data_IF_745219943991
#
_entry.id   IF_745219943991
#
_cell.length_a   1.000
_cell.length_b   1.000
_cell.length_c   1.000
_cell.angle_alpha   90.00
_cell.angle_beta   90.00
_cell.angle_gamma   90.00
#
_symmetry.space_group_name_H-M   'P 1'
#
loop_
_entity.id
_entity.type
_entity.pdbx_description
1 polymer ?
#
# COMPACT_ATOMS: atom_id res chain seq x y z
N UNK A 1 -37.92 -20.65 -13.52
CA UNK A 1 -36.86 -20.41 -14.00
C UNK A 1 -35.37 -21.06 -13.67
N UNK A 2 -33.71 -20.93 -14.37
CA UNK A 2 -33.06 -21.24 -14.36
C UNK A 2 -32.57 -20.35 -13.03
N UNK A 3 -31.76 -21.29 -11.89
CA UNK A 3 -31.66 -19.95 -10.82
C UNK A 3 -29.90 -19.34 -10.76
N UNK A 4 -29.34 -19.97 -11.61
CA UNK A 4 -28.45 -20.07 -12.24
C UNK A 4 -27.98 -18.63 -13.57
N UNK A 5 -29.05 -18.47 -14.51
CA UNK A 5 -29.41 -17.65 -15.04
C UNK A 5 -29.95 -16.65 -14.75
N UNK A 6 -30.64 -16.71 -13.23
CA UNK A 6 -31.47 -15.20 -12.68
C UNK A 6 -30.00 -15.19 -11.58
N UNK A 7 -28.99 -15.47 -11.26
CA UNK A 7 -28.00 -14.80 -10.64
C UNK A 7 -26.97 -14.01 -11.21
N UNK A 8 -27.18 -14.64 -12.65
CA UNK A 8 -25.77 -14.32 -13.90
C UNK A 8 -26.74 -13.15 -14.33
N UNK A 9 -28.05 -12.50 -14.54
CA UNK A 9 -28.59 -11.32 -14.84
C UNK A 9 -28.37 -10.53 -13.55
N UNK A 10 -28.52 -10.81 -12.29
CA UNK A 10 -28.89 -9.84 -11.18
C UNK A 10 -27.33 -9.23 -10.85
N UNK A 11 -26.01 -9.90 -11.16
CA UNK A 11 -24.72 -9.58 -11.20
C UNK A 11 -24.44 -8.92 -12.13
N UNK A 12 -24.96 -8.37 -13.63
CA UNK A 12 -24.96 -8.16 -14.51
C UNK A 12 -25.46 -6.84 -14.86
N UNK A 13 -27.00 -6.37 -13.94
CA UNK A 13 -27.61 -5.63 -13.72
C UNK A 13 -26.98 -4.99 -12.62
N UNK A 14 -26.46 -5.31 -11.53
CA UNK A 14 -25.40 -4.54 -10.63
C UNK A 14 -24.49 -4.17 -11.07
N UNK A 15 -23.53 -4.44 -11.79
CA UNK A 15 -22.52 -4.11 -12.50
C UNK A 15 -22.57 -3.14 -13.93
N UNK A 16 -23.79 -2.97 -14.72
CA UNK A 16 -24.26 -1.69 -15.78
C UNK A 16 -25.01 -0.69 -14.84
N UNK A 17 -25.32 -0.82 -14.06
CA UNK A 17 -26.35 -0.25 -13.09
C UNK A 17 -27.75 0.13 -13.36
N UNK A 18 -28.12 -0.91 -14.46
CA UNK A 18 -29.28 -0.71 -15.77
C UNK A 18 -29.34 -2.21 -15.90
N UNK A 19 -31.30 -2.61 -15.80
CA UNK A 19 -31.83 -3.37 -16.65
C UNK A 19 -31.62 -3.44 -18.20
N UNK A 20 -31.62 -2.62 -18.50
CA UNK A 20 -31.68 -2.01 -20.20
C UNK A 20 -30.27 -2.56 -20.58
N UNK A 21 -29.18 -2.12 -20.41
CA UNK A 21 -27.56 -2.20 -20.64
C UNK A 21 -27.33 -4.00 -20.20
N UNK A 22 -28.17 -4.43 -18.85
CA UNK A 22 -27.53 -6.01 -18.65
C UNK A 22 -28.19 -6.66 -20.13
N UNK A 23 -29.66 -6.60 -20.17
CA UNK A 23 -30.66 -7.12 -21.36
C UNK A 23 -29.53 -6.97 -22.72
N UNK A 24 -29.33 -6.00 -22.70
CA UNK A 24 -28.72 -6.13 -23.90
C UNK A 24 -27.65 -6.59 -24.24
N UNK A 25 -26.55 -6.68 -23.05
CA UNK A 25 -24.94 -7.25 -22.84
C UNK A 25 -25.44 -9.18 -22.75
N UNK A 26 -26.38 -9.06 -22.11
CA UNK A 26 -27.07 -10.98 -22.28
C UNK A 26 -27.87 -11.17 -23.68
N UNK A 27 -28.32 -10.68 -24.28
CA UNK A 27 -28.95 -10.70 -25.80
C UNK A 27 -30.42 -11.62 -25.37
N UNK A 28 -31.09 -10.57 -24.37
CA UNK A 28 -32.24 -10.97 -23.87
C UNK A 28 -33.39 -9.63 -23.70
N UNK A 29 -34.28 -9.79 -23.26
CA UNK A 29 -35.77 -8.73 -23.28
C UNK A 29 -35.37 -8.10 -21.86
N UNK A 30 -35.80 -6.70 -21.98
CA UNK A 30 -35.79 -5.98 -20.39
C UNK A 30 -36.79 -6.85 -19.72
N UNK A 31 -37.85 -7.10 -20.04
CA UNK A 31 -39.08 -8.18 -19.14
C UNK A 31 -38.07 -9.22 -18.48
N UNK A 32 -37.70 -10.09 -19.53
CA UNK A 32 -36.92 -11.27 -19.36
C UNK A 32 -36.09 -10.95 -18.00
N UNK A 33 -35.06 -10.00 -17.96
CA UNK A 33 -34.17 -9.37 -17.15
C UNK A 33 -34.85 -9.12 -16.16
N UNK A 34 -35.70 -8.47 -16.16
CA UNK A 34 -36.83 -8.13 -14.84
C UNK A 34 -37.00 -8.96 -14.02
N UNK A 35 -38.11 -9.61 -14.81
CA UNK A 35 -38.61 -11.37 -13.96
C UNK A 35 -37.51 -12.35 -13.76
N UNK A 36 -36.73 -12.42 -14.25
CA UNK A 36 -35.12 -12.83 -13.64
C UNK A 36 -34.85 -12.33 -11.93
N UNK A 37 -34.44 -11.38 -11.87
CA UNK A 37 -34.30 -10.50 -10.80
C UNK A 37 -35.42 -10.59 -9.75
N UNK A 38 -36.51 -10.21 -10.02
CA UNK A 38 -38.03 -10.63 -8.90
C UNK A 38 -37.93 -11.93 -8.82
N UNK A 39 -37.70 -12.86 -9.53
CA UNK A 39 -37.71 -13.91 -9.03
C UNK A 39 -36.98 -14.71 -7.68
N UNK A 40 -35.47 -14.29 -8.07
CA UNK A 40 -34.52 -13.88 -7.52
C UNK A 40 -34.88 -13.81 -6.17
N UNK A 41 -35.27 -12.10 -6.08
CA UNK A 41 -35.79 -11.48 -4.58
C UNK A 41 -36.52 -12.14 -4.45
N UNK A 42 -37.80 -12.57 -4.81
CA UNK A 42 -39.06 -13.48 -4.54
C UNK A 42 -38.59 -14.62 -3.68
N UNK A 43 -37.24 -15.47 -3.95
CA UNK A 43 -36.34 -16.77 -3.42
C UNK A 43 -36.05 -16.49 -2.04
N UNK A 44 -34.84 -15.15 -2.20
CA UNK A 44 -34.75 -14.75 -0.68
C UNK A 44 -35.36 -14.35 0.11
N UNK A 45 -37.09 -13.91 -0.36
CA UNK A 45 -37.37 -13.12 0.56
C UNK A 45 -37.20 -11.61 1.19
N UNK A 46 -36.35 -11.50 -0.08
CA UNK A 46 -35.35 -9.90 0.37
C UNK A 46 -35.53 -8.99 -0.91
N UNK A 47 -35.02 -7.60 -1.17
CA UNK A 47 -34.92 -7.20 -2.03
C UNK A 47 -33.58 -7.01 -2.16
N UNK A 48 -33.12 -7.05 -3.21
CA UNK A 48 -31.46 -6.83 -3.60
C UNK A 48 -31.11 -5.50 -4.45
N UNK A 49 -32.34 -5.02 -5.20
CA UNK A 49 -32.06 -3.86 -5.61
C UNK A 49 -33.26 -2.82 -5.14
N UNK A 50 -32.61 -1.67 -4.85
CA UNK A 50 -33.78 -0.46 -4.73
C UNK A 50 -33.63 0.06 -6.29
N UNK A 51 -34.83 0.06 -6.12
CA UNK A 51 -35.87 0.55 -7.72
C UNK A 51 -35.78 1.83 -7.38
N UNK A 52 -35.48 2.68 -8.13
CA UNK A 52 -36.12 4.60 -8.58
C UNK A 52 -36.44 4.71 -9.85
N UNK A 53 -37.35 5.87 -9.76
CA UNK A 53 -37.50 5.79 -11.60
C UNK A 53 -36.43 6.71 -12.15
N UNK A 54 -35.36 6.99 -10.61
CA UNK A 54 -33.97 7.69 -11.61
C UNK A 54 -32.50 6.86 -11.22
N UNK A 55 -33.08 6.38 -10.06
CA UNK A 55 -31.61 5.32 -10.09
C UNK A 55 -31.69 3.94 -9.64
N UNK A 56 -30.80 3.03 -10.14
CA UNK A 56 -30.86 1.74 -9.41
C UNK A 56 -29.30 1.85 -8.27
N UNK A 57 -29.87 1.09 -7.18
CA UNK A 57 -28.65 0.92 -5.87
C UNK A 57 -29.04 -0.47 -5.64
N UNK A 58 -27.53 -1.05 -4.86
CA UNK A 58 -28.22 -2.00 -4.25
C UNK A 58 -28.45 -1.95 -2.88
N UNK A 59 -29.47 -2.81 -2.12
CA UNK A 59 -29.84 -2.80 -0.93
C UNK A 59 -28.71 -3.66 -0.22
N UNK A 60 -28.36 -3.54 1.26
CA UNK A 60 -27.24 -4.24 1.77
C UNK A 60 -27.47 -5.95 1.70
N UNK A 61 -28.58 -6.48 2.12
CA UNK A 61 -28.51 -7.95 0.85
C UNK A 61 -28.15 -7.87 -0.54
N UNK A 62 -28.43 -7.23 -0.90
CA UNK A 62 -27.55 -6.70 -2.11
C UNK A 62 -26.44 -7.35 -2.47
N UNK A 63 -25.36 -6.14 -1.57
CA UNK A 63 -24.57 -6.15 -1.52
C UNK A 63 -23.58 -7.82 -1.12
N UNK A 64 -24.14 -7.67 -0.23
CA UNK A 64 -23.78 -9.28 0.40
C UNK A 64 -23.78 -10.45 -0.51
N UNK A 65 -24.86 -10.57 -1.59
CA UNK A 65 -25.78 -11.23 -2.44
C UNK A 65 -24.59 -11.41 -3.79
N UNK A 66 -24.46 -9.88 -4.42
CA UNK A 66 -23.42 -9.78 -5.39
C UNK A 66 -22.32 -10.46 -5.14
N UNK A 67 -21.76 -10.00 -4.08
CA UNK A 67 -20.38 -10.69 -3.92
C UNK A 67 -20.01 -12.29 -3.70
N UNK A 68 -21.21 -12.87 -2.87
CA UNK A 68 -21.12 -14.18 -2.98
C UNK A 68 -22.01 -14.81 -4.19
N UNK A 69 -22.53 -13.86 -5.21
CA UNK A 69 -22.91 -14.54 -6.21
C UNK A 69 -21.92 -14.96 -7.67
N UNK A 70 -21.20 -13.08 -7.45
CA UNK A 70 -19.40 -13.92 -8.07
C UNK A 70 -19.06 -14.89 -7.87
N UNK A 71 -18.34 -14.94 -6.74
CA UNK A 71 -17.71 -16.56 -6.85
C UNK A 71 -18.42 -17.47 -6.41
N UNK A 72 -19.55 -17.68 -6.39
CA UNK A 72 -20.45 -19.00 -6.88
C UNK A 72 -20.31 -18.93 -8.64
N UNK A 73 -20.56 -18.28 -9.45
CA UNK A 73 -20.22 -17.86 -10.60
C UNK A 73 -19.10 -18.17 -10.82
N UNK A 74 -17.96 -17.88 -11.04
CA UNK A 74 -16.57 -17.98 -11.29
C UNK A 74 -16.23 -19.43 -11.06
N UNK A 75 -16.32 -19.89 -9.63
CA UNK A 75 -16.45 -21.05 -9.44
C UNK A 75 -17.09 -22.48 -9.81
N UNK A 76 -18.14 -21.86 -10.73
CA UNK A 76 -19.01 -23.10 -11.57
C UNK A 76 -18.15 -23.02 -12.78
N UNK A 77 -17.81 -21.72 -13.56
CA UNK A 77 -16.66 -21.83 -14.32
C UNK A 77 -15.67 -22.49 -14.45
N UNK A 78 -14.73 -22.33 -13.00
CA UNK A 78 -13.77 -23.39 -13.44
C UNK A 78 -13.80 -24.46 -12.98
N UNK A 79 -15.08 -25.17 -12.34
CA UNK A 79 -15.16 -26.33 -12.10
C UNK A 79 -15.68 -27.30 -14.19
N UNK A 80 -16.49 -25.92 -14.71
CA UNK A 80 -16.83 -26.48 -15.77
C UNK A 80 -15.66 -26.83 -17.04
N UNK A 81 -14.49 -25.53 -16.66
CA UNK A 81 -12.89 -25.67 -17.13
C UNK A 81 -12.73 -26.44 -17.01
N UNK A 82 -12.57 -27.46 -15.74
CA UNK A 82 -11.74 -28.35 -15.02
C UNK A 82 -12.35 -29.57 -16.04
N UNK A 83 -13.30 -29.82 -16.37
CA UNK A 83 -14.13 -30.76 -16.81
C UNK A 83 -13.85 -30.91 -18.43
N UNK A 84 -13.55 -30.00 -18.60
CA UNK A 84 -13.23 -29.80 -20.69
C UNK A 84 -11.86 -29.85 -20.58
N UNK A 85 -11.10 -30.74 -19.89
CA UNK A 85 -9.32 -30.99 -20.03
C UNK A 85 -9.02 -31.15 -21.11
N UNK A 86 -8.05 -30.13 -21.99
CA UNK A 86 -7.10 -30.30 -22.56
C UNK A 86 -6.69 -29.08 -23.15
N UNK A 87 -7.03 -28.37 -22.94
CA UNK A 87 -6.20 -26.65 -23.29
C UNK A 87 -7.25 -25.55 -22.78
N UNK A 88 -6.79 -24.92 -21.75
CA UNK A 88 -7.42 -23.40 -21.24
C UNK A 88 -6.18 -22.82 -21.17
N UNK A 89 -6.38 -21.70 -22.58
CA UNK A 89 -5.74 -20.44 -21.98
C UNK A 89 -6.86 -19.68 -20.62
N UNK A 90 -5.78 -19.01 -19.87
CA UNK A 90 -6.96 -18.35 -18.92
C UNK A 90 -7.61 -17.25 -19.10
N UNK A 91 -8.62 -16.85 -18.10
CA UNK A 91 -10.02 -16.40 -18.30
C UNK A 91 -10.76 -15.98 -17.21
N UNK A 92 -11.29 -14.65 -17.23
CA UNK A 92 -12.12 -14.83 -16.09
C UNK A 92 -11.61 -13.41 -15.46
N UNK A 93 -12.56 -13.01 -14.45
CA UNK A 93 -12.04 -12.16 -13.50
C UNK A 93 -10.46 -12.69 -12.03
N UNK A 94 -9.34 -12.02 -12.22
CA UNK A 94 -8.40 -12.64 -11.13
C UNK A 94 -8.27 -11.62 -10.18
N UNK A 95 -9.24 -12.20 -8.74
CA UNK A 95 -9.19 -11.41 -7.57
C UNK A 95 -7.67 -11.50 -6.90
N UNK A 96 -6.80 -10.15 -6.60
CA UNK A 96 -5.48 -10.06 -6.27
C UNK A 96 -5.45 -9.23 -5.17
N UNK A 97 -5.11 -9.47 -4.10
CA UNK A 97 -4.71 -8.59 -2.98
C UNK A 97 -3.34 -8.25 -2.55
N UNK A 98 -3.03 -7.65 -2.20
CA UNK A 98 -1.48 -6.87 -2.29
C UNK A 98 -1.33 -5.46 -0.86
N UNK A 99 -0.03 -5.81 -0.35
CA UNK A 99 0.43 -4.61 0.49
C UNK A 99 0.90 -3.21 -0.58
N UNK A 100 0.20 -2.15 -0.23
CA UNK A 100 -0.37 -0.93 -0.45
C UNK A 100 1.38 -1.04 -1.62
N UNK A 101 2.29 -0.25 -1.07
CA UNK A 101 3.72 -0.46 -1.31
C UNK A 101 4.17 -1.43 -2.54
N UNK A 102 3.87 -2.37 -1.86
CA UNK A 102 4.21 -3.46 -3.11
C UNK A 102 3.78 -3.61 -4.47
N UNK A 103 2.51 -3.40 -4.08
CA UNK A 103 1.44 -3.90 -5.43
C UNK A 103 1.84 -2.48 -6.13
N UNK A 104 2.36 -1.02 -5.92
CA UNK A 104 2.74 0.06 -6.66
C UNK A 104 3.64 -0.09 -7.13
N UNK A 105 5.03 -0.64 -6.84
CA UNK A 105 6.38 -0.79 -7.05
C UNK A 105 6.86 -1.80 -7.61
N UNK A 106 6.07 -3.09 -7.45
CA UNK A 106 6.39 -4.22 -7.65
C UNK A 106 5.68 -5.34 -8.35
N UNK A 107 4.37 -5.24 -7.97
CA UNK A 107 2.90 -5.77 -8.82
C UNK A 107 2.89 -5.23 -10.18
N UNK A 108 2.38 -3.95 -10.34
CA UNK A 108 2.71 -2.96 -11.86
C UNK A 108 2.69 -3.96 -13.41
N UNK A 109 4.23 -3.25 -12.51
CA UNK A 109 5.42 -4.42 -14.28
C UNK A 109 4.52 -5.74 -14.37
N UNK A 110 4.50 -6.70 -13.21
CA UNK A 110 4.20 -7.84 -13.03
C UNK A 110 2.51 -8.57 -13.68
N UNK A 111 1.63 -7.61 -13.76
CA UNK A 111 0.42 -7.02 -14.26
C UNK A 111 0.22 -7.14 -15.26
N UNK A 112 1.15 -5.66 -15.95
CA UNK A 112 1.47 -4.99 -17.42
C UNK A 112 1.59 -6.72 -18.07
N UNK A 113 2.73 -7.30 -18.05
CA UNK A 113 3.56 -8.52 -18.76
C UNK A 113 2.46 -9.40 -18.90
N UNK A 114 1.56 -9.76 -17.54
CA UNK A 114 1.06 -10.82 -17.35
C UNK A 114 -0.42 -10.95 -18.19
N UNK A 115 -0.90 -9.37 -18.12
CA UNK A 115 -2.37 -9.36 -19.14
C UNK A 115 -1.91 -9.24 -20.77
N UNK A 116 -0.82 -8.66 -20.83
CA UNK A 116 -0.38 -8.86 -22.30
C UNK A 116 -0.34 -10.48 -23.18
N UNK A 117 0.16 -11.48 -21.86
CA UNK A 117 0.08 -12.80 -22.45
C UNK A 117 -1.37 -13.60 -22.32
N UNK A 118 -1.77 -13.27 -21.98
CA UNK A 118 -3.33 -13.40 -21.24
C UNK A 118 -4.68 -12.71 -21.25
N UNK A 119 -4.47 -11.74 -21.99
CA UNK A 119 -5.59 -10.76 -22.56
C UNK A 119 -6.78 -10.83 -22.07
N UNK A 120 -7.73 -12.39 -21.80
CA UNK A 120 -8.83 -12.76 -21.33
C UNK A 120 -8.84 -12.40 -20.06
N UNK A 121 -8.00 -12.44 -19.23
CA UNK A 121 -7.59 -12.38 -17.59
C UNK A 121 -8.04 -10.82 -17.28
N UNK A 122 -8.69 -10.35 -16.18
CA UNK A 122 -9.08 -9.35 -15.64
C UNK A 122 -8.48 -9.55 -14.78
N UNK A 123 -7.54 -8.57 -13.80
CA UNK A 123 -6.59 -8.61 -12.96
C UNK A 123 -7.62 -7.55 -12.03
N UNK A 124 -8.50 -8.20 -10.95
CA UNK A 124 -9.07 -6.76 -9.96
C UNK A 124 -8.31 -7.16 -8.31
N UNK A 125 -7.48 -5.86 -8.71
CA UNK A 125 -6.64 -5.60 -7.62
C UNK A 125 -7.28 -4.78 -6.35
N UNK A 126 -6.51 -4.97 -5.17
CA UNK A 126 -6.97 -4.75 -3.63
C UNK A 126 -5.64 -4.42 -3.14
N UNK A 127 -5.59 -3.13 -2.79
CA UNK A 127 -4.25 -3.09 -2.28
C UNK A 127 -4.57 -2.64 -0.64
N UNK A 128 -3.68 -3.14 0.51
CA UNK A 128 -4.38 -3.06 1.91
C UNK A 128 -3.05 -3.33 2.48
N UNK A 129 -2.92 -2.62 3.79
CA UNK A 129 -1.99 -2.83 4.82
C UNK A 129 -2.72 -3.11 6.45
N UNK A 130 -3.11 -4.54 6.41
CA UNK A 130 -3.75 -5.12 7.18
C UNK A 130 -3.75 -6.70 7.01
N UNK A 131 -4.17 -7.46 7.65
CA UNK A 131 -4.11 -9.19 7.64
C UNK A 131 -5.67 -9.07 7.06
N UNK A 132 -5.22 -10.11 5.98
CA UNK A 132 -6.73 -10.30 4.87
C UNK A 132 -6.67 -11.92 5.21
N UNK A 133 -7.62 -12.44 5.28
CA UNK A 133 -8.47 -13.44 5.05
C UNK A 133 -8.64 -14.17 3.65
N UNK A 134 -7.84 -14.66 2.50
CA UNK A 134 -7.93 -14.49 1.10
C UNK A 134 -9.14 -15.79 1.20
N UNK A 135 -10.14 -16.00 2.05
CA UNK A 135 -11.15 -17.59 1.65
C UNK A 135 -12.86 -16.60 1.77
N UNK A 136 -12.38 -16.00 3.19
CA UNK A 136 -13.37 -15.39 3.59
C UNK A 136 -13.84 -14.15 3.09
N UNK A 137 -12.88 -13.33 2.15
CA UNK A 137 -13.21 -12.01 1.64
C UNK A 137 -12.90 -12.76 -0.08
N UNK A 138 -12.71 -13.98 -0.69
CA UNK A 138 -13.02 -13.95 -1.49
C UNK A 138 -11.78 -13.83 -2.57
N UNK A 139 -10.45 -13.69 -2.14
CA UNK A 139 -9.60 -13.67 -3.04
C UNK A 139 -9.01 -15.00 -3.58
N UNK A 140 -8.46 -15.01 -4.82
CA UNK A 140 -8.04 -16.05 -5.81
C UNK A 140 -6.38 -15.98 -5.09
N UNK A 141 -5.86 -14.96 -5.03
CA UNK A 141 -3.88 -14.83 -4.59
C UNK A 141 -3.94 -13.56 -3.97
N UNK A 142 -3.24 -13.80 -2.92
CA UNK A 142 -2.64 -12.58 -1.44
C UNK A 142 -1.33 -12.68 -2.12
N UNK A 143 -0.58 -11.38 -1.94
CA UNK A 143 0.92 -10.78 -2.00
C UNK A 143 1.06 -10.91 -0.37
N UNK A 144 1.93 -11.39 0.47
CA UNK A 144 2.01 -11.26 1.92
C UNK A 144 3.33 -10.82 2.12
N UNK A 145 3.41 -9.92 3.11
CA UNK A 145 4.82 -9.69 4.10
C UNK A 145 4.73 -10.30 5.08
N UNK A 146 6.09 -11.03 5.67
CA UNK A 146 6.19 -11.63 6.79
C UNK A 146 5.64 -12.76 7.14
N UNK A 147 5.18 -13.09 8.24
CA UNK A 147 4.48 -14.20 9.13
C UNK A 147 2.64 -14.22 9.32
N UNK A 148 2.36 -13.32 8.38
CA UNK A 148 0.72 -12.66 8.39
C UNK A 148 -0.19 -13.39 8.03
N UNK A 149 0.18 -14.94 7.71
CA UNK A 149 -0.87 -15.95 7.25
C UNK A 149 -0.99 -17.19 8.36
N UNK A 150 -2.01 -16.88 9.30
CA UNK A 150 -2.29 -18.27 9.72
C UNK A 150 -3.97 -18.58 9.39
N UNK A 151 -3.16 -19.16 8.37
CA UNK A 151 -4.32 -20.43 7.94
C UNK A 151 -3.99 -21.65 7.59
N UNK A 152 -4.21 -23.02 8.07
CA UNK A 152 -4.09 -24.62 7.64
C UNK A 152 -4.24 -24.69 5.75
N UNK A 153 -5.96 -23.66 5.49
CA UNK A 153 -6.45 -23.59 4.21
C UNK A 153 -5.56 -22.85 3.63
N UNK A 154 -4.64 -22.41 3.75
CA UNK A 154 -3.52 -21.56 2.42
C UNK A 154 -2.24 -21.77 2.35
N UNK A 155 -2.08 -22.21 1.01
CA UNK A 155 -0.29 -22.04 0.10
C UNK A 155 0.17 -20.85 -0.08
N UNK A 156 1.45 -21.04 0.91
CA UNK A 156 2.52 -19.72 0.89
C UNK A 156 3.66 -20.34 0.08
N UNK A 157 3.60 -19.50 -1.41
CA UNK A 157 5.10 -19.64 -1.84
C UNK A 157 6.41 -18.57 -1.80
N UNK A 158 6.98 -18.38 -1.72
CA UNK A 158 8.21 -17.69 -1.34
C UNK A 158 8.71 -16.77 -2.63
N UNK A 159 8.14 -15.62 -3.47
CA UNK A 159 8.15 -14.70 -4.10
C UNK A 159 10.06 -14.11 -4.00
N UNK A 160 9.99 -13.50 -3.71
CA UNK A 160 11.46 -12.56 -3.12
C UNK A 160 11.62 -12.34 -1.50
N UNK A 161 12.78 -11.73 -1.42
CA UNK A 161 12.67 -11.07 -0.07
C UNK A 161 13.11 -9.23 -0.20
N UNK A 162 12.80 -8.61 0.56
CA UNK A 162 13.03 -7.54 1.12
C UNK A 162 13.75 -7.02 2.07
N UNK A 163 14.67 -5.93 1.98
CA UNK A 163 15.72 -5.54 2.93
C UNK A 163 14.66 -4.49 3.74
N UNK A 164 15.09 -4.29 5.15
CA UNK A 164 14.31 -2.93 5.75
C UNK A 164 15.79 -1.98 6.28
N UNK A 165 15.83 -0.84 6.03
CA UNK A 165 16.57 0.29 6.44
C UNK A 165 16.47 0.98 7.30
N UNK A 166 17.40 1.85 7.87
CA UNK A 166 16.93 2.77 8.53
C UNK A 166 17.15 3.82 8.10
N UNK A 167 16.71 5.18 7.54
CA UNK A 167 16.72 6.56 6.58
C UNK A 167 16.29 7.64 7.68
N UNK A 168 16.34 8.46 7.40
CA UNK A 168 16.31 10.17 7.82
C UNK A 168 16.46 11.11 6.85
N UNK A 169 16.02 12.07 6.72
CA UNK A 169 16.82 13.33 6.16
C UNK A 169 17.73 14.50 5.99
N UNK A 170 18.89 14.97 5.74
CA UNK A 170 20.15 15.49 6.05
C UNK A 170 19.94 16.66 6.75
N UNK A 171 18.66 16.93 6.58
CA UNK A 171 18.17 18.53 7.77
C UNK A 171 17.60 17.84 8.64
N UNK A 172 16.94 16.70 9.20
CA UNK A 172 17.01 16.04 10.49
C UNK A 172 18.22 16.10 10.88
N UNK A 173 19.32 15.52 10.61
CA UNK A 173 20.74 14.61 11.11
C UNK A 173 21.42 15.90 11.13
N UNK A 174 21.42 16.92 10.66
CA UNK A 174 22.46 18.67 10.65
C UNK A 174 21.99 18.51 12.35
N UNK A 175 20.54 18.71 12.46
CA UNK A 175 19.52 19.27 13.96
C UNK A 175 20.09 18.38 14.67
N UNK A 176 19.83 17.37 14.86
CA UNK A 176 19.71 16.37 15.71
C UNK A 176 20.73 14.83 15.70
N UNK A 177 21.93 15.31 15.15
CA UNK A 177 23.01 14.34 15.06
C UNK A 177 22.80 13.16 14.24
N UNK A 178 23.61 12.57 13.98
CA UNK A 178 23.51 11.13 13.19
C UNK A 178 24.00 9.97 14.17
N UNK A 179 22.52 8.76 13.87
CA UNK A 179 23.17 7.83 15.18
C UNK A 179 23.95 6.62 13.93
N UNK A 180 25.14 6.15 14.83
CA UNK A 180 26.27 5.37 14.61
C UNK A 180 25.75 4.17 14.65
N UNK A 181 25.42 3.97 15.79
CA UNK A 181 25.25 2.51 16.48
C UNK A 181 23.95 2.05 16.83
N UNK A 182 22.51 1.18 16.93
CA UNK A 182 21.10 1.16 16.93
C UNK A 182 20.92 1.31 18.30
N UNK A 183 21.60 1.73 19.25
CA UNK A 183 20.75 2.13 20.38
C UNK A 183 21.07 3.17 20.19
N UNK A 184 21.94 4.47 19.08
CA UNK A 184 21.04 5.92 19.13
C UNK A 184 19.54 6.02 18.89
N UNK A 185 19.50 4.90 18.59
CA UNK A 185 17.86 5.31 18.17
C UNK A 185 16.45 5.75 19.13
N UNK A 186 17.39 5.39 20.74
CA UNK A 186 16.90 5.59 21.30
C UNK A 186 16.31 7.19 21.89
N UNK A 187 17.43 8.12 21.65
CA UNK A 187 17.63 9.42 21.31
C UNK A 187 16.91 10.04 20.27
N UNK A 188 16.50 9.25 19.27
CA UNK A 188 15.51 10.01 18.08
C UNK A 188 14.19 9.56 18.39
N UNK A 189 13.25 10.83 17.50
CA UNK A 189 12.28 10.38 17.61
C UNK A 189 11.98 8.85 16.25
N UNK A 190 11.14 8.11 16.56
CA UNK A 190 11.32 6.87 15.32
C UNK A 190 9.77 7.01 14.80
N UNK A 191 9.84 7.08 13.49
CA UNK A 191 8.60 6.56 12.81
C UNK A 191 8.37 5.35 12.17
N UNK A 192 7.15 4.33 12.85
CA UNK A 192 7.35 2.94 13.01
C UNK A 192 5.79 2.32 12.48
N UNK A 193 5.42 1.49 11.48
CA UNK A 193 4.67 0.83 11.86
C UNK A 193 4.05 0.03 13.53
N UNK A 194 2.96 -0.41 13.47
CA UNK A 194 2.19 -0.91 14.39
C UNK A 194 3.07 -2.02 14.98
N UNK A 195 3.04 -2.18 16.19
CA UNK A 195 3.95 -3.55 17.27
C UNK A 195 3.47 -4.66 16.51
N UNK A 196 2.16 -4.99 16.60
CA UNK A 196 1.40 -6.36 15.60
C UNK A 196 2.27 -6.46 14.35
N UNK A 197 2.84 -5.82 13.25
CA UNK A 197 3.48 -6.07 12.37
C UNK A 197 5.18 -6.75 12.72
N UNK A 198 5.63 -6.34 13.60
CA UNK A 198 7.22 -6.49 13.61
C UNK A 198 7.45 -6.59 15.69
N UNK A 199 6.64 -6.54 16.12
CA UNK A 199 6.54 -6.46 17.93
C UNK A 199 7.82 -5.31 18.12
N UNK A 200 7.89 -4.43 19.42
CA UNK A 200 8.49 -3.79 19.70
C UNK A 200 9.96 -3.34 19.65
N UNK A 201 10.42 -4.70 19.76
CA UNK A 201 11.65 -4.17 19.65
C UNK A 201 12.50 -4.47 18.10
N UNK A 202 13.55 -4.04 17.55
CA UNK A 202 14.22 -3.87 16.39
C UNK A 202 15.90 -4.52 17.31
N UNK A 203 15.98 -6.04 15.93
CA UNK A 203 16.97 -6.78 16.19
C UNK A 203 17.66 -6.20 15.06
N UNK A 204 19.24 -6.12 15.15
CA UNK A 204 20.20 -5.62 14.34
C UNK A 204 21.55 -6.44 14.36
N UNK A 205 21.96 -6.86 13.31
CA UNK A 205 23.08 -7.75 13.37
C UNK A 205 23.98 -6.97 12.81
N UNK A 206 24.95 -6.48 13.97
CA UNK A 206 25.82 -5.88 13.33
C UNK A 206 27.26 -6.82 13.85
N UNK A 207 28.53 -5.76 13.57
CA UNK A 207 30.10 -6.33 13.53
C UNK A 207 30.32 -7.10 14.95
N UNK A 208 29.63 -6.68 16.25
CA UNK A 208 30.05 -7.16 17.43
C UNK A 208 28.98 -8.23 17.79
N UNK A 209 28.12 -8.63 17.01
CA UNK A 209 26.79 -9.50 17.37
C UNK A 209 25.32 -8.52 17.02
N UNK A 210 24.47 -9.39 17.47
CA UNK A 210 22.66 -8.86 17.69
C UNK A 210 23.09 -8.00 18.81
N UNK A 211 22.29 -6.51 17.86
CA UNK A 211 22.16 -5.27 18.97
C UNK A 211 20.76 -5.29 18.75
N UNK A 212 19.69 -5.11 20.37
CA UNK A 212 18.58 -5.01 20.38
C UNK A 212 18.51 -3.96 21.16
N UNK A 213 17.17 -2.99 20.26
CA UNK A 213 16.55 -2.27 20.81
C UNK A 213 15.33 -1.81 20.83
N UNK A 214 14.68 -1.02 21.45
CA UNK A 214 12.99 -0.32 21.56
C UNK A 214 13.12 0.76 21.51
N UNK A 215 13.00 1.30 20.07
CA UNK A 215 12.84 2.95 20.05
C UNK A 215 11.55 3.56 20.40
N UNK A 216 11.74 4.29 20.58
CA UNK A 216 10.78 5.42 21.37
C UNK A 216 9.67 5.88 19.94
N UNK A 217 8.42 5.10 19.45
CA UNK A 217 7.74 5.41 18.63
C UNK A 217 7.06 7.12 18.63
N UNK A 218 7.10 8.08 18.04
CA UNK A 218 6.48 9.00 17.83
C UNK A 218 5.31 9.61 17.01
N UNK A 219 5.38 8.52 16.26
CA UNK A 219 4.31 8.42 15.26
C UNK A 219 4.28 6.95 14.70
N UNK A 220 3.05 6.14 14.72
CA UNK A 220 2.60 5.19 14.02
C UNK A 220 1.62 5.04 12.96
N UNK A 221 1.96 4.61 11.89
CA UNK A 221 1.29 4.65 10.82
C UNK A 221 1.48 2.90 10.56
N UNK A 222 0.02 2.39 9.97
CA UNK A 222 0.11 1.08 8.97
C UNK A 222 0.61 0.99 8.11
N UNK A 223 0.92 2.25 7.09
CA UNK A 223 1.03 2.47 5.63
C UNK A 223 2.58 3.01 5.90
N UNK A 224 3.39 1.79 5.07
CA UNK A 224 4.85 2.65 5.15
C UNK A 224 5.14 3.85 3.74
N UNK A 225 4.27 4.33 3.05
CA UNK A 225 4.38 5.09 2.49
C UNK A 225 4.01 6.94 2.99
N UNK A 226 3.47 6.30 3.84
CA UNK A 226 3.11 7.45 4.86
C UNK A 226 4.10 8.06 5.64
N UNK A 227 4.64 6.37 6.17
CA UNK A 227 6.13 6.67 7.13
C UNK A 227 7.40 7.46 6.38
N UNK A 228 6.97 7.37 5.15
CA UNK A 228 8.21 8.27 4.22
C UNK A 228 7.69 9.18 4.12
N UNK A 229 6.83 9.57 4.11
CA UNK A 229 5.85 11.32 3.55
C UNK A 229 6.79 11.84 4.80
N UNK A 230 6.31 11.42 6.64
CA UNK A 230 6.93 11.98 7.43
C UNK A 230 8.27 11.74 7.63
N UNK A 231 8.80 10.76 7.07
CA UNK A 231 10.62 11.02 7.01
C UNK A 231 11.19 12.14 5.79
N UNK A 232 10.08 12.30 5.00
CA UNK A 232 10.95 13.31 4.01
C UNK A 232 10.21 14.82 4.45
N UNK A 233 9.40 15.16 5.64
CA UNK A 233 8.93 16.02 6.02
C UNK A 233 10.27 16.47 7.30
N UNK A 234 10.87 15.11 7.92
CA UNK A 234 12.06 15.49 8.88
C UNK A 234 11.35 15.51 10.22
N UNK A 235 10.06 14.40 10.39
CA UNK A 235 9.88 14.09 11.60
C UNK A 235 10.20 13.46 12.56
N UNK A 236 11.24 12.77 12.10
CA UNK A 236 12.13 11.77 12.84
C UNK A 236 12.99 10.77 11.99
N UNK A 237 13.21 9.42 12.35
CA UNK A 237 14.09 8.34 11.47
C UNK A 237 13.26 7.29 11.41
N UNK A 238 12.86 6.92 10.30
CA UNK A 238 11.91 5.48 9.18
C UNK A 238 12.91 4.34 9.22
N UNK A 239 12.29 3.41 9.57
CA UNK A 239 12.34 2.04 9.15
C UNK A 239 12.04 1.65 7.86
N UNK A 240 12.08 1.81 6.84
CA UNK A 240 11.53 1.56 5.54
C UNK A 240 12.03 0.59 4.55
N UNK A 241 11.22 -0.09 4.08
CA UNK A 241 11.60 -1.00 2.91
C UNK A 241 12.59 -0.61 2.18
N UNK A 242 14.09 -0.98 1.57
CA UNK A 242 14.86 -0.50 0.33
C UNK A 242 14.27 -0.22 -1.10
N UNK A 243 13.22 -1.27 -1.45
CA UNK A 243 12.81 -0.55 -2.72
C UNK A 243 11.68 0.32 -2.59
N UNK A 244 11.74 1.17 -1.57
CA UNK A 244 10.30 2.05 -1.60
C UNK A 244 11.28 3.96 -1.64
N UNK A 245 12.72 3.56 -0.75
CA UNK A 245 13.12 4.27 -0.77
C UNK A 245 14.44 4.74 -1.96
N UNK A 246 14.38 4.52 -2.34
CA UNK A 246 15.74 4.04 -3.58
C UNK A 246 15.98 5.57 -4.52
N UNK A 247 14.73 5.89 -4.93
CA UNK A 247 14.64 7.31 -5.84
C UNK A 247 14.83 8.48 -4.82
N UNK A 248 14.57 8.64 -3.42
CA UNK A 248 15.03 9.33 -2.56
C UNK A 248 16.22 9.42 -2.18
N UNK A 249 16.81 8.48 -1.91
CA UNK A 249 18.24 8.69 -1.73
C UNK A 249 19.06 8.88 -2.70
N UNK A 250 18.88 8.46 -4.02
CA UNK A 250 19.53 8.69 -5.42
C UNK A 250 19.43 10.32 -5.68
N UNK A 251 18.38 11.03 -4.94
CA UNK A 251 18.03 12.18 -5.03
C UNK A 251 18.64 13.04 -3.50
N UNK A 252 19.30 12.44 -2.89
CA UNK A 252 20.15 13.06 -1.44
C UNK A 252 18.81 13.43 -0.77
N UNK A 253 17.53 12.88 -0.82
CA UNK A 253 15.95 13.29 0.23
C UNK A 253 16.33 12.69 1.10
N UNK A 254 17.01 11.66 1.47
CA UNK A 254 17.16 10.55 2.59
C UNK A 254 18.72 10.12 2.36
N UNK A 255 18.83 9.77 3.55
CA UNK A 255 20.23 9.22 3.61
C UNK A 255 19.90 8.03 4.62
N UNK A 256 20.37 6.69 4.21
CA UNK A 256 20.60 5.37 4.36
C UNK A 256 21.75 5.45 6.23
N UNK A 257 21.19 5.40 7.20
CA UNK A 257 21.59 5.28 8.34
C UNK A 257 22.23 3.91 8.77
N UNK A 258 22.48 3.59 9.74
CA UNK A 258 23.30 2.75 10.20
C UNK A 258 24.22 1.46 9.13
N UNK A 259 24.68 1.46 8.19
CA UNK A 259 25.27 1.08 6.97
C UNK A 259 25.81 -0.69 7.62
N UNK A 260 26.41 -0.34 8.72
CA UNK A 260 27.10 -1.75 9.07
C UNK A 260 26.12 -2.57 10.07
N UNK A 261 25.17 -1.91 10.14
CA UNK A 261 23.78 -2.78 10.44
C UNK A 261 23.20 -3.28 9.97
N UNK A 262 22.74 -4.40 9.86
CA UNK A 262 21.48 -5.09 9.16
C UNK A 262 20.31 -5.57 9.58
N UNK A 263 19.34 -5.10 9.37
CA UNK A 263 17.86 -5.31 9.36
C UNK A 263 17.77 -6.97 9.36
N UNK A 264 16.80 -7.44 9.72
CA UNK A 264 16.22 -8.69 9.18
C UNK A 264 15.70 -8.88 7.89
N UNK A 265 15.76 -9.65 7.19
CA UNK A 265 14.84 -9.50 6.17
C UNK A 265 13.54 -9.84 6.12
N UNK A 266 12.89 -9.47 5.11
CA UNK A 266 11.45 -9.79 4.95
C UNK A 266 10.92 -10.60 3.87
N UNK A 267 10.61 -11.79 4.22
CA UNK A 267 10.02 -12.61 3.19
C UNK A 267 8.63 -12.16 2.27
N UNK A 268 8.43 -11.97 1.22
CA UNK A 268 7.51 -11.67 0.24
C UNK A 268 6.75 -12.91 -0.15
N UNK A 269 5.98 -13.28 0.09
CA UNK A 269 5.58 -14.79 -1.02
C UNK A 269 3.99 -14.37 -1.53
N UNK A 270 3.77 -15.14 -2.62
CA UNK A 270 2.36 -15.29 -2.56
C UNK A 270 1.86 -16.38 -2.03
N UNK A 271 0.19 -16.57 -1.57
CA UNK A 271 -0.76 -17.11 -0.77
C UNK A 271 -1.81 -17.25 -1.36
N UNK A 272 -2.18 -18.46 -1.62
CA UNK A 272 -3.24 -19.17 -2.38
C UNK A 272 -4.27 -20.02 -1.58
N UNK A 273 -5.57 -20.07 -1.70
CA UNK A 273 -6.48 -21.21 -1.07
C UNK A 273 -5.96 -22.17 -1.73
N UNK A 274 -5.83 -23.42 -0.62
CA UNK A 274 -5.90 -24.74 -0.70
C UNK A 274 -6.66 -25.41 -1.29
N UNK A 275 -6.76 -25.60 -2.86
CA UNK A 275 -7.52 -26.64 -3.40
C UNK A 275 -6.95 -27.51 -4.24
N UNK A 276 -7.64 -28.83 -4.01
CA UNK A 276 -7.36 -30.04 -5.14
C UNK A 276 -7.33 -29.54 -6.49
N UNK A 277 -7.64 -28.90 -7.09
CA UNK A 277 -7.23 -28.15 -8.35
C UNK A 277 -7.46 -26.58 -8.44
N UNK A 278 -5.85 -26.04 -9.04
CA UNK A 278 -6.04 -24.66 -9.17
C UNK A 278 -7.01 -23.89 -10.34
N UNK A 279 -7.49 -22.76 -10.42
CA UNK A 279 -8.21 -22.62 -11.86
C UNK A 279 -6.81 -22.11 -12.62
N UNK A 280 -7.11 -22.16 -13.66
CA UNK A 280 -5.51 -21.94 -14.54
C UNK A 280 -5.44 -20.41 -14.67
N UNK A 281 -6.22 -19.54 -14.37
CA UNK A 281 -6.14 -17.60 -14.05
C UNK A 281 -5.05 -17.90 -13.15
N UNK A 282 -5.15 -18.33 -12.10
CA UNK A 282 -4.78 -18.57 -10.61
C UNK A 282 -3.16 -19.26 -10.94
N UNK A 283 -3.41 -20.20 -11.22
CA UNK A 283 -1.81 -20.89 -11.44
C UNK A 283 -0.69 -20.44 -12.91
N UNK A 284 -1.34 -19.89 -14.01
CA UNK A 284 -0.52 -19.32 -14.39
C UNK A 284 0.26 -17.91 -14.08
N UNK A 285 -0.77 -17.15 -13.52
CA UNK A 285 -0.64 -15.57 -12.75
C UNK A 285 0.90 -16.06 -11.63
N UNK A 286 0.68 -17.18 -10.65
CA UNK A 286 1.61 -17.68 -9.96
C UNK A 286 3.17 -17.91 -10.69
N UNK A 287 2.88 -18.39 -11.76
CA UNK A 287 4.25 -19.69 -12.48
C UNK A 287 4.68 -18.17 -13.14
N UNK A 288 4.20 -17.32 -13.54
CA UNK A 288 4.22 -15.61 -13.92
C UNK A 288 4.98 -14.81 -12.97
N UNK A 289 4.35 -15.01 -11.88
CA UNK A 289 5.11 -14.20 -10.30
C UNK A 289 6.45 -14.44 -10.09
N UNK A 290 6.37 -16.15 -9.91
CA UNK A 290 7.70 -16.58 -10.18
C UNK A 290 8.57 -16.38 -11.27
N UNK A 291 8.32 -16.50 -12.49
CA UNK A 291 9.35 -16.14 -13.23
C UNK A 291 9.94 -14.82 -12.69
N UNK A 292 9.24 -13.62 -12.87
CA UNK A 292 9.14 -12.71 -12.98
C UNK A 292 10.45 -12.23 -11.97
N UNK A 293 9.88 -12.61 -10.85
CA UNK A 293 10.65 -12.47 -9.71
C UNK A 293 11.97 -13.17 -9.65
N UNK A 294 12.50 -14.74 -10.14
CA UNK A 294 13.28 -15.41 -10.27
C UNK A 294 14.39 -14.83 -10.93
N UNK A 295 14.09 -14.23 -12.16
CA UNK A 295 14.89 -13.38 -13.15
C UNK A 295 15.41 -12.05 -12.47
N UNK A 296 15.23 -11.87 -11.24
CA UNK A 296 15.97 -10.81 -10.65
C UNK A 296 17.15 -11.07 -9.99
N UNK A 297 18.26 -10.57 -10.22
CA UNK A 297 19.68 -10.76 -9.43
C UNK A 297 19.63 -10.99 -8.08
N UNK A 298 19.79 -12.06 -7.13
CA UNK A 298 19.60 -12.59 -5.49
C UNK A 298 17.91 -12.73 -5.49
N UNK A 299 16.94 -12.35 -6.32
CA UNK A 299 15.51 -12.27 -5.70
C UNK A 299 15.27 -11.61 -4.81
N UNK A 300 16.07 -9.94 -5.40
CA UNK A 300 16.14 -9.35 -4.09
C UNK A 300 15.09 -7.61 -4.87
N UNK A 301 14.23 -7.07 -4.03
CA UNK A 301 13.62 -6.16 -5.14
C UNK A 301 14.60 -5.14 -4.92
N UNK A 302 14.43 -4.67 -5.95
CA UNK A 302 15.20 -2.99 -6.15
C UNK A 302 16.67 -2.13 -5.49
N UNK A 303 17.31 -3.26 -5.21
CA UNK A 303 18.47 -2.66 -4.19
C UNK A 303 19.39 -2.34 -5.17
N UNK A 304 19.51 -1.83 -6.16
CA UNK A 304 20.77 -1.90 -7.02
C UNK A 304 21.16 -0.44 -6.49
N UNK A 305 20.79 0.62 -5.85
CA UNK A 305 21.10 1.89 -5.60
C UNK A 305 22.01 1.66 -4.22
N UNK A 306 21.54 0.64 -3.22
CA UNK A 306 22.28 0.19 -2.03
C UNK A 306 23.77 -0.26 -2.22
N UNK A 307 23.65 -1.09 -3.37
CA UNK A 307 24.94 -1.72 -4.13
C UNK A 307 26.45 -1.08 -4.90
N UNK A 308 25.56 0.20 -5.12
CA UNK A 308 26.00 1.40 -6.27
C UNK A 308 27.04 2.42 -4.75
N UNK A 309 26.28 2.11 -3.42
CA UNK A 309 26.98 3.11 -2.62
C UNK A 309 26.58 4.39 -2.36
N UNK A 310 25.26 4.76 -2.76
CA UNK A 310 24.63 6.02 -2.96
C UNK A 310 23.72 5.84 -2.22
N UNK A 311 23.90 6.89 -1.23
CA UNK A 311 22.84 6.96 -0.35
C UNK A 311 23.52 7.04 1.21
N UNK A 312 25.33 6.58 1.34
CA UNK A 312 26.05 6.96 2.84
C UNK A 312 25.82 8.06 3.02
N UNK A 313 26.03 8.61 4.59
CA UNK A 313 26.57 9.77 4.98
C UNK A 313 27.48 10.48 4.70
N UNK A 314 27.85 11.53 4.20
CA UNK A 314 28.72 11.90 3.97
C UNK A 314 29.73 11.66 5.37
N UNK A 315 31.39 11.50 5.34
CA UNK A 315 32.25 11.30 6.32
C UNK A 315 31.65 12.24 7.31
N UNK A 316 31.39 12.50 8.68
CA UNK A 316 31.68 13.37 9.72
C UNK A 316 32.88 13.85 9.67
N UNK A 317 33.05 15.04 9.00
CA UNK A 317 34.39 15.62 9.42
C UNK A 317 34.51 15.91 10.71
N UNK A 318 35.05 15.53 11.56
CA UNK A 318 35.10 15.60 12.78
C UNK A 318 35.99 17.16 12.81
N UNK A 319 35.67 18.47 12.60
CA UNK A 319 35.71 19.34 12.70
C UNK A 319 36.70 19.92 14.33
N UNK A 320 37.82 19.31 14.13
CA UNK A 320 38.39 19.80 15.80
C UNK A 320 38.38 21.46 15.57
N UNK A 321 37.60 21.78 16.95
CA UNK A 321 37.70 23.01 17.48
C UNK A 321 39.06 22.88 18.52
N UNK A 322 39.76 23.54 17.99
CA UNK A 322 41.15 23.79 18.74
C UNK A 322 40.17 25.31 19.77
N UNK A 323 40.25 24.83 21.15
CA UNK A 323 39.99 25.88 22.46
C UNK A 323 41.35 26.94 22.15
N UNK A 324 40.91 28.07 21.62
CA UNK A 324 41.66 29.13 22.21
C UNK A 324 41.18 29.96 22.97
N UNK A 325 41.83 29.93 24.15
CA UNK A 325 41.48 31.16 25.45
C UNK A 325 41.10 32.51 25.39
N UNK A 326 40.34 32.94 26.17
CA UNK A 326 39.96 33.98 26.23
C UNK A 326 41.36 34.87 26.86
N UNK A 327 41.48 35.81 26.43
CA UNK A 327 42.36 37.04 27.22
C UNK A 327 42.33 38.64 26.71
N UNK A 328 41.83 39.22 27.02
CA UNK A 328 41.88 40.92 26.70
C UNK A 328 40.80 41.56 25.58
N UNK A 329 40.33 42.68 26.50
CA UNK A 329 39.55 43.73 26.02
C UNK A 329 39.86 44.57 26.67
N UNK A 330 40.14 45.94 26.62
CA UNK A 330 39.13 46.95 26.74
C UNK A 330 38.63 48.09 25.71
N UNK A 331 37.14 48.09 25.40
CA UNK A 331 36.90 49.79 25.86
C UNK A 331 37.22 50.52 24.54
N UNK A 332 36.69 51.77 23.97
CA UNK A 332 35.75 52.31 23.28
C UNK A 332 35.70 53.52 22.34
N UNK A 333 35.18 53.72 21.28
CA UNK A 333 35.29 55.20 21.01
C UNK A 333 33.81 55.58 19.77
N UNK A 334 33.25 56.62 20.82
CA UNK A 334 32.04 57.65 19.96
C UNK A 334 31.99 57.49 18.61
N UNK A 335 30.27 57.83 18.51
CA UNK A 335 29.42 58.20 17.67
C UNK A 335 29.78 59.47 16.83
N UNK A 336 29.40 59.57 16.20
CA UNK A 336 28.15 60.90 16.02
C UNK A 336 27.31 60.56 14.98
N UNK A 337 26.04 61.08 15.38
CA UNK A 337 24.62 61.19 14.58
C UNK A 337 24.46 62.02 13.76
N UNK A 338 23.54 61.86 12.69
CA UNK A 338 22.84 62.95 11.83
C UNK A 338 22.49 61.55 10.51
N UNK A 339 21.06 61.83 9.94
CA UNK A 339 19.85 62.40 10.62
C UNK A 339 18.15 61.85 9.89
N UNK A 340 17.23 62.26 10.53
CA UNK A 340 16.13 62.32 10.16
C UNK A 340 15.83 62.10 8.67
N UNK A 341 14.93 61.11 8.60
CA UNK A 341 13.06 61.67 8.30
C UNK A 341 12.19 59.82 8.13
N UNK A 342 11.58 59.86 8.82
CA UNK A 342 10.29 59.57 8.70
C UNK A 342 9.10 60.33 9.29
N UNK A 343 8.04 60.74 8.88
CA UNK A 343 6.82 59.23 8.23
C UNK A 343 5.96 59.60 7.28
N UNK A 344 4.90 58.22 7.22
CA UNK A 344 3.52 58.67 7.00
C UNK A 344 2.70 57.52 7.22
N UNK A 345 1.59 57.37 8.17
CA UNK A 345 0.73 56.08 8.39
C UNK A 345 -0.30 56.44 7.50
N UNK A 346 -1.02 55.53 7.31
CA UNK A 346 -2.79 55.27 6.61
C UNK A 346 -3.09 54.05 6.86
N UNK A 347 -4.06 53.64 8.12
CA UNK A 347 -4.86 52.39 7.96
C UNK A 347 -5.91 53.03 7.89
N UNK A 348 -7.64 52.36 8.14
CA UNK A 348 -8.30 52.08 7.35
C UNK A 348 -9.90 52.00 6.51
N UNK A 349 -10.23 52.25 5.63
CA UNK A 349 -11.87 52.26 5.41
C UNK A 349 -12.41 51.30 5.92
N UNK A 350 -13.33 50.95 6.69
CA UNK A 350 -14.81 50.36 6.91
C UNK A 350 -15.78 50.71 5.39
N UNK A 351 -16.23 50.13 5.12
CA UNK A 351 -17.55 50.20 5.17
C UNK A 351 -19.00 48.91 5.52
N UNK A 352 -19.71 49.07 6.29
CA UNK A 352 -20.82 48.27 6.59
C UNK A 352 -21.51 47.60 6.07
N UNK A 353 -21.97 46.85 6.04
CA UNK A 353 -23.74 46.51 5.23
C UNK A 353 -23.75 45.03 6.07
N UNK A 354 -25.25 45.49 6.78
CA UNK A 354 -25.81 44.70 8.04
C UNK A 354 -26.32 43.38 7.10
N UNK A 355 -26.98 42.40 8.59
CA UNK A 355 -27.38 41.09 8.83
C UNK A 355 -28.92 41.61 8.24
N UNK A 356 -30.38 40.57 8.20
CA UNK A 356 -30.39 39.25 9.36
C UNK A 356 -30.96 38.26 8.80
N UNK A 357 -31.01 37.05 9.75
CA UNK A 357 -31.65 35.71 9.98
C UNK A 357 -31.91 34.31 9.22
N UNK A 358 -31.01 33.52 9.75
CA UNK A 358 -31.83 31.85 10.43
C UNK A 358 -33.35 31.71 9.82
N UNK A 359 -33.55 30.54 9.17
CA UNK A 359 -32.71 28.98 10.29
C UNK A 359 -33.38 28.10 9.14
N UNK A 360 -33.30 26.61 9.87
CA UNK A 360 -32.92 25.16 9.18
C UNK A 360 -34.19 24.63 8.41
N UNK A 361 -33.72 23.48 7.29
CA UNK A 361 -34.09 22.18 7.23
C UNK A 361 -33.11 21.12 6.93
#
# INVERSE_FOLDING_TARGET
MDHLQSMRVFVRVADLGSFARAASAMDISNAVATRHVADLEGRLGTRLLNRTTRSLSLTESGQVYLERARQILDELEDVEQMVVARNHEPLGSLRIVAPVVFGLHNLAPVLQTYAQRYPKVVPDVTLVDRQVDLVEEGFDVGIVIARQVKSASVVTRRLTTGCMTVCATPAYLEKHGTPTRPEHLLEHPCLSLPSEYWGDERVFTGPEGEVRVRPQNVIIANNTEMLRQFALLGMGIAILPSYLIGNDTTRGQLVRLLGDYQLPQVEINVAYPSRRHLPAKVRTFIDHLVEHFSQTPNHQVSEQWIRDGRGRPAPATHAHYEHADEDAAPAPRSRPIDGELAPKLSKPSRTRGRMPVASPF
#
